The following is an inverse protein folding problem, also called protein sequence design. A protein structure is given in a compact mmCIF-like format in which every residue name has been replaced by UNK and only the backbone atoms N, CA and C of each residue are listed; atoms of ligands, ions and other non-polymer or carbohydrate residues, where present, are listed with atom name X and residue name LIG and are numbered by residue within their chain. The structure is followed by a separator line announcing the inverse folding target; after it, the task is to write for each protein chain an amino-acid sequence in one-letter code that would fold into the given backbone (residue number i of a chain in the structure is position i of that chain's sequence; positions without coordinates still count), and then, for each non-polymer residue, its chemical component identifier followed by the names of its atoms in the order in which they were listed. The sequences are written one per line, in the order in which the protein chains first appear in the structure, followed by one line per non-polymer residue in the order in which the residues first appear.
data_IF_386931624230
#
_entry.id   IF_386931624230
#
_cell.length_a   1.000
_cell.length_b   1.000
_cell.length_c   1.000
_cell.angle_alpha   90.00
_cell.angle_beta   90.00
_cell.angle_gamma   90.00
#
_symmetry.space_group_name_H-M   'P 1'
#
loop_
_entity.id
_entity.type
_entity.pdbx_description
1 polymer ?
#
# COMPACT_ATOMS: atom_id res chain seq x y z
N UNK A 1 -12.22 7.28 14.17
CA UNK A 1 -12.21 6.06 13.69
C UNK A 1 -10.87 6.59 13.55
N UNK A 2 -9.60 7.02 12.54
CA UNK A 2 -8.89 7.00 12.04
C UNK A 2 -7.74 7.48 12.92
N UNK A 3 -7.94 7.29 14.35
CA UNK A 3 -6.78 7.54 14.97
C UNK A 3 -6.88 6.14 16.11
N UNK A 4 -8.02 5.25 16.32
CA UNK A 4 -7.83 4.11 16.77
C UNK A 4 -7.61 2.86 15.45
N UNK A 5 -7.74 3.34 14.25
CA UNK A 5 -6.71 2.52 12.75
C UNK A 5 -5.15 2.85 13.31
N UNK A 6 -4.81 3.76 13.43
CA UNK A 6 -3.70 4.43 14.34
C UNK A 6 -2.95 3.82 15.05
N UNK A 7 -3.90 3.40 16.29
CA UNK A 7 -3.36 2.71 17.41
C UNK A 7 -3.02 0.97 16.94
N UNK A 8 -4.00 0.83 16.07
CA UNK A 8 -3.80 -0.67 15.68
C UNK A 8 -3.08 -1.04 14.87
N UNK A 9 -1.88 0.08 14.02
CA UNK A 9 -1.01 -0.01 13.05
C UNK A 9 -0.32 -0.20 13.67
N UNK A 10 0.01 0.99 14.90
CA UNK A 10 1.29 1.14 15.60
C UNK A 10 1.49 -0.12 16.44
N UNK A 11 0.24 -0.69 17.13
CA UNK A 11 0.57 -1.93 17.81
C UNK A 11 0.50 -2.82 17.15
N UNK A 12 0.41 -3.32 15.63
CA UNK A 12 0.58 -4.37 14.86
C UNK A 12 1.89 -4.44 14.89
N UNK A 13 2.36 -3.28 14.27
CA UNK A 13 4.06 -2.89 13.61
C UNK A 13 5.24 -3.18 14.90
N UNK A 14 4.57 -2.75 15.96
CA UNK A 14 5.10 -3.09 17.25
C UNK A 14 5.11 -4.29 17.95
N UNK A 15 3.86 -4.97 17.72
CA UNK A 15 4.06 -6.36 18.26
C UNK A 15 5.14 -7.84 17.14
N UNK A 16 5.21 -7.06 15.65
CA UNK A 16 6.41 -7.64 14.89
C UNK A 16 7.62 -7.22 14.84
N UNK A 17 7.84 -6.00 15.48
CA UNK A 17 9.08 -5.37 15.70
C UNK A 17 10.46 -5.94 15.42
N UNK A 18 10.37 -7.06 16.33
CA UNK A 18 11.57 -7.91 16.32
C UNK A 18 11.76 -9.48 15.55
N UNK A 19 10.17 -9.46 14.63
CA UNK A 19 10.50 -10.36 13.52
C UNK A 19 10.72 -10.04 12.22
N UNK A 20 10.16 -8.44 12.07
CA UNK A 20 10.54 -8.34 10.56
C UNK A 20 11.87 -8.06 9.96
N UNK A 21 11.68 -8.36 8.84
CA UNK A 21 13.20 -8.13 8.11
C UNK A 21 13.43 -6.83 7.31
N UNK A 22 14.24 -6.32 6.89
CA UNK A 22 14.71 -5.02 6.29
C UNK A 22 14.39 -5.76 4.94
N UNK A 23 13.80 -4.64 3.93
CA UNK A 23 13.86 -4.75 2.45
C UNK A 23 14.88 -4.69 1.78
N UNK A 24 16.33 -4.01 2.22
CA UNK A 24 17.51 -4.09 1.75
C UNK A 24 18.11 -5.76 0.90
N UNK A 25 17.39 -6.62 1.06
CA UNK A 25 17.57 -8.00 0.73
C UNK A 25 17.32 -7.94 -0.97
N UNK A 26 16.24 -7.15 -1.40
CA UNK A 26 15.80 -7.10 -2.86
C UNK A 26 16.55 -5.73 -3.23
N UNK A 27 17.90 -5.11 -2.99
CA UNK A 27 18.57 -4.45 -3.71
C UNK A 27 18.89 -4.36 -4.76
N UNK A 28 19.72 -5.37 -4.95
CA UNK A 28 19.55 -6.25 -6.63
C UNK A 28 18.72 -6.12 -7.31
N UNK A 29 17.54 -6.83 -6.65
CA UNK A 29 16.36 -7.03 -7.66
C UNK A 29 15.31 -5.96 -7.96
N UNK A 30 15.69 -5.00 -6.86
CA UNK A 30 14.64 -3.51 -7.20
C UNK A 30 15.96 -3.01 -7.50
N UNK A 31 16.78 -2.47 -8.08
CA UNK A 31 18.06 -1.56 -8.78
C UNK A 31 17.14 -0.62 -9.65
N UNK A 32 17.31 0.46 -9.29
CA UNK A 32 16.54 1.46 -9.64
C UNK A 32 15.15 1.75 -9.85
N UNK A 33 14.69 0.60 -9.29
CA UNK A 33 13.21 1.04 -8.99
C UNK A 33 12.96 1.61 -7.51
N UNK A 34 13.58 1.16 -6.68
CA UNK A 34 13.32 1.85 -5.44
C UNK A 34 15.36 1.80 -4.77
N UNK A 35 15.11 3.03 -4.10
CA UNK A 35 16.61 3.33 -3.41
C UNK A 35 17.03 2.60 -2.49
N UNK A 36 18.66 2.33 -2.06
CA UNK A 36 18.61 1.16 -0.71
C UNK A 36 18.18 1.92 0.47
N UNK A 37 18.84 2.77 0.62
CA UNK A 37 18.23 4.19 1.43
C UNK A 37 16.47 4.08 1.91
N UNK A 38 15.27 3.82 0.89
CA UNK A 38 14.03 3.51 0.90
C UNK A 38 13.86 2.11 1.61
N UNK A 39 14.42 0.86 1.16
CA UNK A 39 14.49 -0.23 1.29
C UNK A 39 14.97 -0.58 2.92
N UNK A 40 15.82 0.03 3.03
CA UNK A 40 16.52 -0.16 4.55
C UNK A 40 15.63 0.37 5.43
N UNK A 41 14.75 1.15 5.47
CA UNK A 41 13.47 1.68 6.27
C UNK A 41 12.18 1.31 5.87
N UNK A 42 12.00 0.16 4.82
CA UNK A 42 10.84 -0.42 4.25
C UNK A 42 11.12 -2.19 5.01
N UNK A 43 9.83 -2.48 5.52
CA UNK A 43 10.15 -4.76 6.45
C UNK A 43 8.54 -4.85 5.70
N UNK A 44 9.39 -6.28 6.12
CA UNK A 44 7.88 -7.10 5.91
C UNK A 44 8.05 -8.01 7.06
N UNK A 45 7.32 -8.64 7.26
CA UNK A 45 6.76 -10.04 7.94
C UNK A 45 5.93 -11.04 7.35
N UNK A 46 6.67 -11.95 7.46
CA UNK A 46 6.11 -13.68 6.69
C UNK A 46 4.99 -14.12 8.16
N UNK A 47 3.92 -14.21 8.13
CA UNK A 47 2.73 -14.47 9.15
C UNK A 47 2.18 -15.34 8.19
N UNK A 48 0.73 -16.41 9.63
CA UNK A 48 0.15 -17.44 8.76
C UNK A 48 -1.17 -16.61 8.23
N UNK A 49 -1.57 -15.69 8.87
CA UNK A 49 -2.58 -14.84 8.61
C UNK A 49 -2.52 -13.49 8.13
N UNK A 50 -2.78 -12.91 7.72
CA UNK A 50 -1.78 -11.33 7.44
C UNK A 50 -3.31 -10.72 8.53
N UNK A 51 -2.88 -9.30 9.22
CA UNK A 51 -3.33 -8.99 10.26
C UNK A 51 -4.11 -7.80 9.42
N UNK A 52 -5.72 -7.99 10.54
CA UNK A 52 -6.65 -7.32 9.85
C UNK A 52 -7.63 -6.40 10.48
N UNK A 53 -7.65 -5.48 10.21
CA UNK A 53 -8.30 -4.11 11.06
C UNK A 53 -9.41 -4.99 12.46
N UNK A 54 -9.63 -4.40 13.50
CA UNK A 54 -10.85 -4.43 13.87
C UNK A 54 -12.49 -4.90 12.87
N UNK A 55 -12.86 -5.99 12.74
CA UNK A 55 -14.56 -6.12 11.93
C UNK A 55 -15.04 -4.82 12.45
N UNK A 56 -15.58 -4.29 12.97
CA UNK A 56 -16.29 -3.63 13.45
C UNK A 56 -15.78 -2.16 12.98
N UNK A 57 -14.31 -2.02 12.68
CA UNK A 57 -13.88 -0.71 11.61
C UNK A 57 -14.26 -1.27 10.28
N UNK A 58 -14.07 -2.16 9.76
CA UNK A 58 -14.10 -2.83 8.72
C UNK A 58 -15.56 -2.39 8.10
N UNK A 59 -16.69 -2.97 8.59
CA UNK A 59 -17.76 -2.47 8.35
C UNK A 59 -18.63 -1.38 8.24
N UNK A 60 -18.02 -0.17 9.58
CA UNK A 60 -18.41 1.15 9.20
C UNK A 60 -17.73 1.59 8.12
N UNK A 61 -16.36 1.00 7.25
CA UNK A 61 -15.96 1.60 6.74
C UNK A 61 -16.30 1.15 5.11
N UNK A 62 -17.14 0.12 5.07
CA UNK A 62 -18.23 -0.93 3.49
C UNK A 62 -16.60 -1.51 3.46
N UNK A 63 -15.67 -2.16 3.80
CA UNK A 63 -14.88 -3.37 4.03
C UNK A 63 -14.90 -4.52 3.39
N UNK A 64 -16.22 -4.88 4.22
CA UNK A 64 -16.60 -6.52 4.32
C UNK A 64 -16.21 -7.05 2.56
N UNK A 65 -16.42 -6.51 1.69
CA UNK A 65 -15.72 -6.95 0.37
C UNK A 65 -14.32 -7.13 0.47
N UNK A 66 -13.22 -6.59 0.93
CA UNK A 66 -12.04 -6.74 0.95
C UNK A 66 -11.43 -7.82 2.15
N UNK A 67 -12.68 -8.24 3.29
CA UNK A 67 -12.18 -9.58 4.11
C UNK A 67 -12.79 -10.99 3.79
N UNK A 68 -13.82 -10.76 2.47
CA UNK A 68 -14.51 -11.98 1.95
C UNK A 68 -13.33 -12.23 0.90
N UNK A 69 -12.06 -12.00 0.66
CA UNK A 69 -10.87 -12.99 -0.50
C UNK A 69 -9.96 -12.56 0.51
N UNK A 70 -9.12 -13.71 0.28
CA UNK A 70 -8.05 -14.05 0.82
C UNK A 70 -6.81 -13.66 0.74
N UNK A 71 -6.50 -12.03 1.11
CA UNK A 71 -5.55 -10.54 0.80
C UNK A 71 -4.23 -11.56 1.23
N UNK A 72 -2.93 -11.48 0.40
CA UNK A 72 -2.30 -12.50 0.14
C UNK A 72 -1.09 -11.80 1.15
N UNK A 73 -1.54 -10.10 1.09
CA UNK A 73 -0.51 -9.33 1.34
C UNK A 73 -1.11 -8.02 1.84
N UNK A 74 -0.34 -7.50 3.21
CA UNK A 74 -0.66 -5.97 3.76
C UNK A 74 -0.12 -4.97 4.07
N UNK A 75 0.02 -3.76 3.73
CA UNK A 75 1.01 -2.88 4.15
C UNK A 75 0.32 -2.10 5.19
N UNK A 76 0.93 -1.87 5.97
CA UNK A 76 0.45 -1.14 7.55
C UNK A 76 1.88 0.09 7.71
N UNK A 77 2.06 0.82 7.41
CA UNK A 77 3.10 2.33 6.94
C UNK A 77 4.40 1.73 6.26
N UNK A 78 5.40 1.29 7.33
CA UNK A 78 6.70 0.75 6.88
C UNK A 78 6.92 -0.50 6.50
N UNK A 79 5.72 -1.44 6.99
CA UNK A 79 5.92 -2.65 7.17
C UNK A 79 4.75 -3.64 6.19
N UNK A 80 5.34 -4.45 5.69
CA UNK A 80 4.09 -4.95 4.99
C UNK A 80 4.19 -6.71 5.26
N UNK A 81 2.90 -7.08 5.59
CA UNK A 81 2.92 -9.06 6.02
C UNK A 81 2.32 -9.32 4.63
N UNK A 82 3.25 -10.34 4.79
CA UNK A 82 2.85 -11.61 3.82
C UNK A 82 2.28 -12.72 4.26
N UNK A 83 1.93 -13.63 3.71
CA UNK A 83 1.73 -15.59 3.87
C UNK A 83 3.32 -15.56 3.39
N UNK A 84 3.30 -17.22 3.94
CA UNK A 84 4.16 -17.90 3.28
C UNK A 84 4.23 -18.06 1.57
N UNK A 85 2.84 -18.68 1.06
CA UNK A 85 3.29 -18.31 -0.20
C UNK A 85 3.07 -16.76 -0.86
N UNK A 86 2.60 -15.84 -0.20
CA UNK A 86 3.04 -14.28 -0.80
C UNK A 86 4.49 -14.23 -1.08
N UNK A 87 4.87 -14.55 -0.21
CA UNK A 87 6.70 -14.41 0.44
C UNK A 87 7.87 -14.58 -0.49
N UNK A 88 7.13 -15.79 -1.00
CA UNK A 88 8.28 -16.35 -2.41
C UNK A 88 7.67 -15.75 -3.54
N UNK A 89 7.31 -15.00 -3.63
CA UNK A 89 6.70 -14.15 -5.12
C UNK A 89 7.12 -12.58 -4.92
N UNK A 90 7.85 -12.33 -5.61
CA UNK A 90 8.56 -10.72 -5.94
C UNK A 90 8.35 -10.10 -6.43
N UNK A 91 6.86 -10.07 -7.30
CA UNK A 91 5.90 -8.97 -7.59
C UNK A 91 5.20 -8.81 -6.48
N UNK A 92 4.59 -9.37 -5.42
CA UNK A 92 3.88 -9.20 -4.33
C UNK A 92 5.15 -8.41 -3.64
N UNK A 93 6.06 -8.60 -3.02
CA UNK A 93 6.93 -7.80 -2.76
C UNK A 93 7.10 -6.11 -3.29
N UNK A 94 6.97 -6.38 -4.67
CA UNK A 94 7.20 -5.02 -5.29
C UNK A 94 5.95 -4.65 -5.43
N UNK A 95 5.03 -4.82 -5.32
CA UNK A 95 3.46 -4.22 -4.94
C UNK A 95 3.09 -3.61 -3.48
N UNK A 96 3.66 -4.34 -2.35
CA UNK A 96 3.61 -3.89 -1.52
C UNK A 96 4.68 -2.63 -0.85
N UNK A 97 5.64 -2.48 -1.70
CA UNK A 97 6.46 -1.65 -1.79
C UNK A 97 6.13 -0.19 -2.23
N UNK A 98 5.25 -0.05 -3.17
CA UNK A 98 4.57 0.45 -3.85
C UNK A 98 3.38 1.05 -2.56
N UNK A 99 2.97 0.63 -1.98
CA UNK A 99 1.94 0.98 -0.90
C UNK A 99 2.93 1.54 0.13
N UNK A 100 4.18 1.03 0.62
CA UNK A 100 4.71 1.70 1.73
C UNK A 100 5.12 2.89 0.98
N UNK A 101 5.62 2.92 -0.22
CA UNK A 101 5.74 4.62 -1.11
C UNK A 101 4.67 5.48 -1.38
N UNK A 102 3.80 4.79 -1.37
CA UNK A 102 2.36 6.08 -1.33
C UNK A 102 1.95 6.12 0.27
N UNK A 103 2.39 5.21 1.51
CA UNK A 103 1.95 5.57 2.72
C UNK A 103 3.11 6.66 3.27
N UNK A 104 4.18 6.87 2.77
CA UNK A 104 5.47 7.26 2.99
C UNK A 104 5.44 9.34 2.08
N UNK A 105 4.31 9.14 1.33
CA UNK A 105 4.09 10.33 0.29
C UNK A 105 2.96 10.91 1.02
N UNK A 106 2.46 10.05 1.04
CA UNK A 106 0.85 10.99 1.70
C UNK A 106 0.80 11.54 3.56
N UNK A 107 1.30 10.51 4.02
CA UNK A 107 1.56 10.49 5.35
C UNK A 107 0.41 9.36 6.00
N UNK A 108 0.00 9.16 7.00
CA UNK A 108 -0.87 8.14 7.50
C UNK A 108 -2.13 8.89 7.20
N UNK A 109 -2.68 10.12 7.82
CA UNK A 109 -3.79 10.56 8.21
C UNK A 109 -4.70 10.72 6.69
N UNK A 110 -3.74 11.44 5.58
CA UNK A 110 -4.12 11.44 4.54
C UNK A 110 -3.99 10.10 3.49
N UNK A 111 -3.14 9.30 4.02
CA UNK A 111 -3.32 7.77 3.25
C UNK A 111 -4.85 6.61 4.08
N UNK A 112 -4.83 6.96 4.89
CA UNK A 112 -6.13 5.85 5.40
C UNK A 112 -7.18 6.65 5.05
N UNK A 113 -7.36 8.14 5.40
CA UNK A 113 -8.81 8.99 4.69
C UNK A 113 -8.72 8.56 3.34
N UNK A 114 -7.87 8.65 2.43
CA UNK A 114 -7.74 8.12 0.61
C UNK A 114 -8.37 6.73 0.89
N UNK A 115 -7.43 5.88 1.27
CA UNK A 115 -7.63 4.41 1.52
C UNK A 115 -9.56 4.08 1.61
N UNK A 116 -9.93 4.55 2.54
CA UNK A 116 -11.25 4.38 2.87
C UNK A 116 -12.34 5.11 2.28
N UNK A 117 -12.13 6.32 1.14
CA UNK A 117 -12.82 7.11 0.58
C UNK A 117 -12.69 5.93 -1.10
N UNK A 118 -11.90 5.95 -1.22
CA UNK A 118 -11.82 5.18 -2.71
C UNK A 118 -12.03 3.67 -2.41
N UNK A 119 -12.12 3.13 -1.79
CA UNK A 119 -12.60 1.63 -1.73
C UNK A 119 -14.41 2.04 -1.97
N UNK A 120 -14.62 2.95 -0.97
CA UNK A 120 -16.15 3.14 -0.92
C UNK A 120 -16.69 3.48 -2.07
N UNK A 121 -16.22 4.20 -3.04
CA UNK A 121 -16.42 4.64 -4.39
C UNK A 121 -16.00 3.50 -5.38
N UNK A 122 -15.11 3.07 -5.57
CA UNK A 122 -14.34 2.35 -6.46
C UNK A 122 -14.05 0.79 -6.32
N UNK A 123 -14.80 0.42 -5.02
CA UNK A 123 -13.98 -1.16 -4.82
C UNK A 123 -12.84 -0.97 -4.95
N UNK A 124 -12.26 -2.11 -4.29
CA UNK A 124 -10.85 -2.79 -3.88
C UNK A 124 -10.34 -2.78 -5.67
N UNK A 125 -10.91 -3.94 -5.89
CA UNK A 125 -10.14 -3.83 -7.62
C UNK A 125 -9.73 -2.80 -8.42
N UNK A 126 -10.22 -2.03 -8.36
CA UNK A 126 -11.21 -0.60 -9.06
C UNK A 126 -10.08 0.89 -8.08
N UNK A 127 -10.08 0.88 -7.34
CA UNK A 127 -9.34 2.13 -6.16
C UNK A 127 -8.23 2.28 -6.98
N UNK A 128 -7.83 3.37 -7.13
CA UNK A 128 -6.78 3.90 -7.69
C UNK A 128 -5.39 3.82 -6.65
N UNK A 129 -5.07 3.76 -5.21
CA UNK A 129 -4.20 3.23 -4.49
C UNK A 129 -3.54 1.96 -5.44
N UNK A 130 -4.66 1.30 -5.64
CA UNK A 130 -4.57 -0.73 -5.70
C UNK A 130 -3.91 -0.61 -7.25
N UNK A 131 -4.59 0.46 -7.83
CA UNK A 131 -4.72 0.11 -9.40
C UNK A 131 -2.94 0.94 -9.81
N UNK A 132 -2.30 1.45 -9.14
CA UNK A 132 -1.55 2.70 -9.38
C UNK A 132 -0.23 1.06 -8.93
N UNK A 133 -0.58 0.14 -8.07
CA UNK A 133 0.03 -0.54 -7.61
C UNK A 133 0.71 -1.78 -8.40
N UNK A 134 -0.88 -2.22 -8.64
CA UNK A 134 -0.80 -3.27 -9.73
C UNK A 134 -0.08 -2.88 -11.40
N UNK A 135 -0.21 -1.92 -11.66
CA UNK A 135 0.15 -0.96 -12.69
C UNK A 135 2.01 -1.09 -13.07
N UNK A 136 2.19 -0.65 -11.37
CA UNK A 136 3.82 -0.30 -11.53
C UNK A 136 4.40 -2.09 -11.36
N UNK A 137 3.70 -3.24 -10.88
CA UNK A 137 4.02 -4.38 -10.61
C UNK A 137 4.39 -4.81 -11.83
N UNK A 138 3.14 -4.78 -12.45
CA UNK A 138 2.78 -5.66 -14.41
C UNK A 138 3.95 -5.43 -15.06
N UNK A 139 4.52 -3.70 -14.96
CA UNK A 139 5.44 -3.23 -15.50
C UNK A 139 6.60 -3.97 -15.17
N UNK A 140 7.33 -4.31 -13.81
CA UNK A 140 8.14 -4.49 -13.61
C UNK A 140 8.30 -6.01 -14.38
N UNK A 141 7.41 -6.70 -13.87
CA UNK A 141 6.83 -8.12 -14.17
C UNK A 141 7.64 -8.62 -15.85
N UNK A 142 7.05 -7.62 -16.61
CA UNK A 142 7.01 -7.49 -17.75
C UNK A 142 8.74 -6.87 -18.72
N UNK A 143 9.12 -6.32 -17.57
CA UNK A 143 10.60 -6.23 -18.13
C UNK A 143 10.58 -4.72 -18.56
N UNK A 144 9.96 -4.10 -18.58
CA UNK A 144 9.65 -2.65 -19.02
C UNK A 144 10.68 -1.71 -18.09
N UNK A 145 10.90 -0.18 -18.89
CA UNK A 145 11.82 0.42 -18.54
C UNK A 145 11.86 0.91 -17.12
N UNK A 146 12.76 0.36 -16.40
CA UNK A 146 13.11 1.14 -15.15
C UNK A 146 12.54 2.32 -14.96
N UNK A 147 11.62 2.58 -13.32
CA UNK A 147 11.36 3.93 -13.11
C UNK A 147 11.78 4.13 -11.59
N UNK A 148 12.35 5.13 -11.12
CA UNK A 148 12.14 5.43 -9.91
C UNK A 148 10.61 5.16 -9.40
N UNK A 149 9.97 4.44 -8.41
CA UNK A 149 9.11 3.77 -8.17
C UNK A 149 8.21 5.37 -7.13
N UNK A 150 9.13 5.56 -6.17
CA UNK A 150 8.99 6.89 -5.26
C UNK A 150 8.44 8.39 -6.00
N UNK A 151 9.03 8.34 -7.03
CA UNK A 151 9.26 9.89 -7.91
C UNK A 151 7.51 9.74 -8.67
N UNK A 152 7.74 8.45 -9.37
CA UNK A 152 6.45 7.99 -10.25
C UNK A 152 4.93 8.53 -9.16
N UNK A 153 4.81 7.68 -7.97
CA UNK A 153 4.45 7.32 -7.00
C UNK A 153 3.28 9.09 -6.68
N UNK A 154 4.60 9.68 -6.16
CA UNK A 154 4.36 11.40 -5.86
C UNK A 154 3.69 11.80 -7.14
N UNK A 155 4.10 11.79 -8.04
CA UNK A 155 3.49 12.60 -9.68
C UNK A 155 1.82 12.01 -10.02
N UNK A 156 1.86 10.80 -9.75
CA UNK A 156 0.65 9.92 -9.82
C UNK A 156 -0.34 10.37 -8.85
N UNK A 157 -0.06 10.97 -7.78
CA UNK A 157 -1.09 11.12 -6.75
C UNK A 157 -1.01 12.74 -7.16
N UNK A 158 0.09 13.54 -6.93
CA UNK A 158 -0.49 15.07 -7.48
C UNK A 158 -1.48 15.17 -8.71
N UNK A 159 -1.36 14.48 -9.65
CA UNK A 159 -2.11 14.21 -10.65
C UNK A 159 -3.56 14.10 -10.87
N UNK A 160 -3.87 13.06 -9.49
CA UNK A 160 -5.40 12.98 -9.43
C UNK A 160 -5.67 13.86 -8.31
N UNK A 161 -5.16 14.18 -7.58
CA UNK A 161 -5.73 15.14 -6.90
C UNK A 161 -6.39 17.03 -7.31
N UNK A 162 -5.50 17.15 -8.45
CA UNK A 162 -6.15 17.85 -9.75
C UNK A 162 -7.15 17.43 -10.33
N UNK A 163 -6.97 15.96 -10.81
CA UNK A 163 -8.52 16.13 -11.75
C UNK A 163 -9.79 15.58 -10.42
N UNK A 164 -9.46 15.53 -9.42
CA UNK A 164 -10.57 15.83 -8.54
C UNK A 164 -10.95 16.95 -8.13
N UNK A 165 -9.96 17.94 -8.13
CA UNK A 165 -10.30 19.26 -7.56
C UNK A 165 -10.88 20.06 -8.71
N UNK A 166 -10.85 19.80 -10.31
CA UNK A 166 -11.42 20.38 -11.77
C UNK A 166 -12.72 19.83 -11.67
N UNK A 167 -13.32 18.43 -11.11
CA UNK A 167 -14.62 17.97 -11.61
C UNK A 167 -15.25 18.71 -9.74
N UNK A 168 -14.83 19.12 -8.87
CA UNK A 168 -15.46 19.51 -7.95
C UNK A 168 -16.41 21.05 -8.32
N UNK A 169 -15.34 21.49 -9.30
CA UNK A 169 -15.56 22.99 -10.10
C UNK A 169 -16.86 23.00 -11.03
N UNK A 170 -16.78 22.00 -11.79
CA UNK A 170 -18.01 21.77 -12.75
C UNK A 170 -19.28 21.16 -12.14
N UNK A 171 -19.39 20.63 -11.04
CA UNK A 171 -20.89 20.41 -10.20
C UNK A 171 -21.35 21.68 -9.84
N UNK A 172 -20.71 22.93 -10.27
CA UNK A 172 -21.45 24.20 -8.95
C UNK A 172 -22.03 25.30 -10.09
N UNK A 173 -21.77 24.73 -11.52
CA UNK A 173 -22.21 25.93 -12.66
C UNK A 173 -23.75 24.86 -13.08
#
# INVERSE_FOLDING_TARGET
MLDTIRSWVNETNLHFATSRRPCTEFKELFAGYFPESFLARSYYVEVPEVPLPPLEYVSQAGLDDLFGQSVAGLTLDDTYYLTPSAANNLRIHFHELVHVAQWQQLGYRNFISRYLEEISIYGYDQMPLERMAYDLDARFVAGGPVVDVRQTVRKLLEDNDTDVSLRSHEEIE
#
